data_IF_162490222751
#
_entry.id   IF_162490222751
#
_cell.length_a   1.000
_cell.length_b   1.000
_cell.length_c   1.000
_cell.angle_alpha   90.00
_cell.angle_beta   90.00
_cell.angle_gamma   90.00
#
_symmetry.space_group_name_H-M   'P 1'
#
loop_
_entity.id
_entity.type
_entity.pdbx_description
1 polymer ?
#
# COMPACT_ATOMS: atom_id res chain seq x y z
N UNK A 1 21.25 2.59 -5.49
CA UNK A 1 19.88 2.02 -5.17
C UNK A 1 19.23 2.77 -6.05
N UNK A 2 18.29 2.79 -6.76
CA UNK A 2 17.62 3.56 -7.55
C UNK A 2 16.29 3.49 -6.12
N UNK A 3 15.16 5.17 -6.73
CA UNK A 3 14.11 4.62 -6.61
C UNK A 3 13.41 3.66 -6.14
N UNK A 4 13.44 3.53 -7.93
CA UNK A 4 12.87 2.55 -8.54
C UNK A 4 12.71 0.85 -8.20
N UNK A 5 13.88 0.66 -7.57
CA UNK A 5 14.62 -0.80 -6.86
C UNK A 5 14.08 -0.56 -5.63
N UNK A 6 13.86 0.35 -4.73
CA UNK A 6 13.44 0.27 -3.56
C UNK A 6 11.85 0.08 -3.33
N UNK A 7 11.48 0.67 -4.05
CA UNK A 7 9.63 0.75 -4.78
C UNK A 7 9.57 -1.06 -5.43
N UNK A 8 10.02 -1.78 -5.96
CA UNK A 8 10.39 -3.28 -6.36
C UNK A 8 10.71 -3.85 -5.43
N UNK A 9 11.17 -3.73 -4.36
CA UNK A 9 11.70 -4.40 -3.31
C UNK A 9 10.45 -4.63 -2.22
N UNK A 10 9.84 -3.47 -1.55
CA UNK A 10 8.71 -2.96 -1.00
C UNK A 10 7.45 -3.79 -1.39
N UNK A 11 7.42 -3.85 -2.94
CA UNK A 11 6.32 -4.40 -3.59
C UNK A 11 6.11 -6.09 -3.35
N UNK A 12 7.49 -6.18 -3.53
CA UNK A 12 7.88 -8.04 -3.27
C UNK A 12 7.69 -8.24 -1.59
N UNK A 13 7.83 -7.50 -0.58
CA UNK A 13 7.98 -7.64 0.26
C UNK A 13 6.64 -8.27 1.02
N UNK A 14 5.96 -7.08 0.56
CA UNK A 14 4.14 -6.77 0.38
C UNK A 14 3.48 -8.47 -0.02
N UNK A 15 3.97 -8.54 -0.97
CA UNK A 15 2.87 -9.52 -1.75
C UNK A 15 3.84 -10.60 -0.91
N UNK A 16 4.89 -11.32 -0.15
CA UNK A 16 5.45 -12.10 0.68
C UNK A 16 4.67 -12.19 1.72
N UNK A 17 4.33 -11.13 2.12
CA UNK A 17 3.44 -10.68 3.78
C UNK A 17 1.98 -11.73 3.40
N UNK A 18 1.28 -10.66 2.32
CA UNK A 18 -0.20 -11.34 1.90
C UNK A 18 0.03 -12.69 2.30
N UNK A 19 0.82 -13.06 1.06
CA UNK A 19 0.85 -14.64 1.15
C UNK A 19 0.93 -15.56 2.40
N UNK A 20 1.61 -15.57 3.11
CA UNK A 20 1.62 -15.67 5.08
C UNK A 20 0.83 -15.45 5.79
N UNK A 21 -0.49 -14.08 5.13
CA UNK A 21 -1.38 -13.32 5.94
C UNK A 21 -2.56 -15.03 5.59
N UNK A 22 -2.81 -14.91 4.26
CA UNK A 22 -3.73 -15.39 3.59
C UNK A 22 -3.30 -17.24 4.05
N UNK A 23 -2.33 -17.52 3.93
CA UNK A 23 -1.54 -19.03 4.44
C UNK A 23 -2.34 -19.50 6.14
N UNK A 24 -1.99 -18.28 7.28
CA UNK A 24 -2.44 -18.23 8.40
C UNK A 24 -3.75 -18.46 8.72
N UNK A 25 -4.55 -17.22 8.06
CA UNK A 25 -6.10 -17.10 8.22
C UNK A 25 -6.75 -19.03 7.64
N UNK A 26 -6.54 -18.83 6.61
CA UNK A 26 -6.71 -20.65 6.07
C UNK A 26 -6.75 -21.86 7.13
N UNK A 27 -5.61 -21.48 8.15
CA UNK A 27 -4.73 -22.56 9.06
C UNK A 27 -5.40 -21.81 10.24
N UNK A 28 -6.22 -20.85 10.33
CA UNK A 28 -7.01 -20.58 11.77
C UNK A 28 -5.49 -20.14 12.47
N UNK A 29 -4.47 -19.91 12.28
CA UNK A 29 -3.19 -19.16 12.67
C UNK A 29 -3.46 -17.52 13.30
N UNK A 30 -3.02 -17.37 14.60
CA UNK A 30 -2.70 -15.73 14.50
C UNK A 30 -1.63 -14.99 13.49
N UNK A 31 -2.59 -13.91 12.69
CA UNK A 31 -1.17 -13.35 11.71
C UNK A 31 -1.29 -11.75 12.00
N UNK A 32 -1.15 -11.50 13.57
CA UNK A 32 -1.50 -10.21 14.26
C UNK A 32 -0.24 -9.47 13.54
N UNK A 33 1.44 -9.91 13.53
CA UNK A 33 2.40 -9.94 13.84
C UNK A 33 2.23 -9.27 11.89
N UNK A 34 1.92 -10.13 11.10
CA UNK A 34 2.67 -10.13 9.71
C UNK A 34 1.23 -8.82 9.06
N UNK A 35 0.21 -9.17 9.71
CA UNK A 35 -0.61 -6.93 9.22
C UNK A 35 -0.38 -6.58 10.20
N UNK A 36 0.32 -5.82 11.08
CA UNK A 36 0.84 -4.92 12.00
C UNK A 36 2.22 -4.66 10.50
N UNK A 37 3.29 -5.74 9.77
CA UNK A 37 4.28 -5.29 9.38
C UNK A 37 3.73 -4.82 7.92
N UNK A 38 2.89 -5.59 7.33
CA UNK A 38 2.11 -5.43 6.18
C UNK A 38 1.44 -3.44 6.24
N UNK A 39 0.90 -3.49 7.38
CA UNK A 39 0.25 -1.87 7.19
C UNK A 39 1.98 -0.40 7.52
N UNK A 40 2.60 -1.36 8.41
CA UNK A 40 3.92 -0.30 8.55
C UNK A 40 4.51 -0.01 7.08
N UNK A 41 4.31 -0.75 6.33
CA UNK A 41 4.95 -0.86 4.70
C UNK A 41 4.08 -0.30 3.91
N UNK A 42 3.00 -0.30 4.07
CA UNK A 42 2.06 0.32 3.25
C UNK A 42 2.17 1.55 3.73
N UNK A 43 2.08 2.28 4.90
CA UNK A 43 2.34 3.39 4.90
C UNK A 43 3.43 4.17 4.68
N UNK A 44 4.67 3.11 4.72
CA UNK A 44 6.14 3.59 3.98
C UNK A 44 5.84 3.89 2.24
N UNK A 45 5.36 3.08 1.62
CA UNK A 45 5.16 3.22 0.06
C UNK A 45 3.67 4.28 -0.17
N UNK A 46 2.96 4.69 1.17
CA UNK A 46 1.94 5.52 0.55
C UNK A 46 3.01 7.34 0.74
N UNK A 47 3.54 7.65 1.82
CA UNK A 47 4.61 7.98 2.19
C UNK A 47 5.37 8.67 1.04
N UNK A 48 5.60 7.43 0.67
CA UNK A 48 6.76 7.15 -0.91
C UNK A 48 6.35 7.93 -2.99
N UNK A 49 5.02 7.62 -2.33
CA UNK A 49 4.09 7.92 -3.66
C UNK A 49 3.11 9.20 -3.54
N UNK A 50 2.96 10.18 -2.30
CA UNK A 50 2.25 11.54 -1.56
C UNK A 50 3.51 12.35 -2.41
N UNK A 51 4.77 12.13 -2.21
CA UNK A 51 5.65 13.05 -3.12
C UNK A 51 5.30 12.78 -4.50
N UNK A 52 4.59 11.94 -5.31
CA UNK A 52 4.23 12.05 -6.63
C UNK A 52 2.31 12.42 -6.91
N UNK A 53 2.10 12.33 -5.64
CA UNK A 53 0.68 12.65 -6.09
C UNK A 53 -0.34 13.84 -5.12
N UNK A 54 0.52 15.32 -5.40
CA UNK A 54 -0.15 16.29 -5.75
C UNK A 54 -1.22 16.49 -6.49
N UNK A 55 -0.90 15.59 -7.54
CA UNK A 55 -1.51 15.70 -8.85
C UNK A 55 -3.02 14.35 -9.28
N UNK A 56 -3.01 13.46 -8.73
CA UNK A 56 -3.75 12.09 -8.47
C UNK A 56 -4.69 12.59 -7.76
N UNK A 57 -4.78 12.82 -6.69
CA UNK A 57 -6.44 12.78 -5.17
C UNK A 57 -6.98 14.27 -5.94
N UNK A 58 -6.11 15.60 -6.26
CA UNK A 58 -6.56 16.95 -7.06
C UNK A 58 -7.93 15.99 -8.25
N UNK A 59 -7.45 15.55 -9.27
CA UNK A 59 -8.19 15.17 -10.16
C UNK A 59 -9.50 14.13 -10.05
N UNK A 60 -9.55 13.79 -8.90
CA UNK A 60 -10.76 13.01 -8.26
C UNK A 60 -11.41 14.27 -7.95
N UNK A 61 -10.64 14.47 -7.06
CA UNK A 61 -11.44 16.09 -6.28
C UNK A 61 -12.44 17.04 -7.19
N UNK A 62 -11.70 17.01 -8.33
CA UNK A 62 -12.20 17.96 -9.35
C UNK A 62 -13.51 17.08 -10.40
N UNK A 63 -13.40 15.85 -10.14
CA UNK A 63 -14.33 15.11 -10.78
C UNK A 63 -15.39 15.17 -9.67
N UNK A 64 -15.91 15.29 -8.53
CA UNK A 64 -16.77 15.00 -7.63
C UNK A 64 -17.40 17.01 -7.63
N UNK A 65 -16.75 17.36 -7.93
CA UNK A 65 -17.35 19.04 -8.00
C UNK A 65 -18.21 19.46 -9.11
N UNK A 66 -17.76 18.69 -10.54
CA UNK A 66 -18.41 18.90 -11.58
C UNK A 66 -19.82 17.93 -11.58
N UNK A 67 -20.42 17.07 -10.72
CA UNK A 67 -21.44 16.45 -10.02
C UNK A 67 -22.52 17.50 -9.29
N UNK A 68 -21.72 18.44 -8.70
CA UNK A 68 -22.37 19.26 -7.68
C UNK A 68 -22.92 20.70 -8.43
N UNK A 69 -23.61 20.71 -9.64
CA UNK A 69 -23.92 21.68 -10.31
C UNK A 69 -24.87 21.05 -11.45
#
# INVERSE_FOLDING_TARGET
MSKHELLKTVKRELRELNWRIDLKIVRGLSYREEARRHRILLRQLERLNESRSEGIFGKMASMAAMFMF
#
